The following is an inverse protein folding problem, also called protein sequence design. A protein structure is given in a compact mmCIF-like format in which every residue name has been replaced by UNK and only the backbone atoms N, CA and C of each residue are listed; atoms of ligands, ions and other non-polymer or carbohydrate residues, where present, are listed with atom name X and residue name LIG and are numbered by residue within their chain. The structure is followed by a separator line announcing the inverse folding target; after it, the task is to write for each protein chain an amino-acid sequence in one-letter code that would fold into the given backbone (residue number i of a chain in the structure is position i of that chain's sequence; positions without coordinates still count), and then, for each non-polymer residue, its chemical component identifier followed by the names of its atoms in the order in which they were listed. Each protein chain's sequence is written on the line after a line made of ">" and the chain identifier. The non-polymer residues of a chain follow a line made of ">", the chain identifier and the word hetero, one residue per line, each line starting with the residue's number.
data_IF_588202288637
#
_entry.id   IF_588202288637
#
_cell.length_a   1.000
_cell.length_b   1.000
_cell.length_c   1.000
_cell.angle_alpha   90.00
_cell.angle_beta   90.00
_cell.angle_gamma   90.00
#
_symmetry.space_group_name_H-M   'P 1'
#
loop_
_entity.id
_entity.type
_entity.pdbx_description
1 polymer ?
#
# COMPACT_ATOMS: atom_id res chain seq x y z
N UNK A 1 1.17 0.45 7.36
CA UNK A 1 0.29 0.93 6.35
C UNK A 1 0.35 0.24 5.25
N UNK A 2 1.46 -0.39 4.17
CA UNK A 2 1.15 -0.85 3.30
C UNK A 2 0.50 -2.20 3.32
N UNK A 3 0.55 -2.72 3.81
CA UNK A 3 0.20 -3.78 4.63
C UNK A 3 -1.45 -3.74 4.52
N UNK A 4 -1.49 -2.97 5.78
CA UNK A 4 -3.31 -2.71 5.75
C UNK A 4 -3.62 -2.03 4.53
N UNK A 5 -3.05 -0.90 4.18
CA UNK A 5 -4.35 -0.95 2.85
C UNK A 5 -4.15 -1.76 1.80
N UNK A 6 -3.36 -2.69 1.56
CA UNK A 6 -3.49 -4.00 0.35
C UNK A 6 -4.29 -4.65 0.85
N UNK A 7 -4.96 -5.22 2.30
CA UNK A 7 -5.47 -5.69 2.81
C UNK A 7 -7.06 -5.30 2.45
N UNK A 8 -7.35 -3.79 2.99
CA UNK A 8 -8.44 -3.38 2.41
C UNK A 8 -8.53 -3.48 0.85
N UNK A 9 -7.98 -3.04 0.46
CA UNK A 9 -7.80 -3.46 -1.25
C UNK A 9 -8.17 -4.44 -1.78
N UNK A 10 -7.82 -5.50 -1.53
CA UNK A 10 -7.86 -7.30 -1.20
C UNK A 10 -9.62 -7.10 -0.88
N UNK A 11 -9.88 -6.99 0.07
CA UNK A 11 -11.30 -6.84 0.56
C UNK A 11 -12.67 -6.40 -0.19
N UNK A 12 -12.28 -4.94 -0.47
CA UNK A 12 -12.63 -4.02 -1.53
C UNK A 12 -13.26 -4.70 -2.97
N UNK A 13 -12.56 -5.48 -3.49
CA UNK A 13 -11.98 -6.05 -4.88
C UNK A 13 -12.75 -7.15 -4.38
N UNK A 14 -12.69 -8.39 -3.64
CA UNK A 14 -13.43 -9.71 -3.77
C UNK A 14 -15.08 -9.15 -3.40
N UNK A 15 -15.60 -7.87 -2.49
CA UNK A 15 -16.67 -7.88 -2.78
C UNK A 15 -17.48 -7.16 -3.67
N UNK A 16 -16.81 -6.67 -4.34
CA UNK A 16 -16.70 -5.93 -5.89
C UNK A 16 -17.08 -6.94 -7.09
N UNK A 17 -16.22 -7.85 -6.81
CA UNK A 17 -16.34 -9.33 -7.59
C UNK A 17 -17.35 -10.10 -7.41
N UNK A 18 -17.88 -10.45 -5.96
CA UNK A 18 -18.88 -10.99 -5.46
C UNK A 18 -20.79 -10.38 -5.84
N UNK A 19 -20.31 -9.00 -5.59
CA UNK A 19 -21.88 -8.49 -5.98
C UNK A 19 -21.74 -8.06 -7.35
N UNK A 20 -20.98 -8.57 -8.34
CA UNK A 20 -21.06 -8.23 -9.45
C UNK A 20 -20.62 -6.55 -10.24
N UNK A 21 -20.17 -5.72 -9.60
CA UNK A 21 -20.23 -4.67 -9.43
C UNK A 21 -18.98 -4.39 -10.01
N UNK A 22 -17.58 -5.13 -10.31
CA UNK A 22 -16.73 -5.36 -11.26
C UNK A 22 -16.74 -6.84 -11.68
N UNK A 23 -16.85 -6.35 -13.08
CA UNK A 23 -16.71 -8.11 -13.82
C UNK A 23 -15.10 -8.51 -13.47
N UNK A 24 -15.07 -9.65 -13.60
CA UNK A 24 -13.89 -10.71 -13.64
C UNK A 24 -13.21 -10.48 -14.91
N UNK A 25 -13.36 -9.24 -15.32
CA UNK A 25 -11.99 -9.11 -16.38
C UNK A 25 -11.19 -7.68 -15.77
N UNK A 26 -9.73 -7.89 -16.59
CA UNK A 26 -8.83 -6.75 -16.40
C UNK A 26 -9.31 -5.81 -17.21
N UNK A 27 -10.23 -4.93 -16.55
CA UNK A 27 -11.16 -3.80 -17.21
C UNK A 27 -10.42 -2.57 -15.85
N UNK A 28 -10.16 -1.67 -16.13
CA UNK A 28 -10.14 -0.03 -15.92
C UNK A 28 -12.08 0.24 -15.40
N UNK A 29 -12.62 0.01 -14.11
CA UNK A 29 -13.88 0.42 -14.20
C UNK A 29 -13.74 1.78 -13.54
N UNK A 30 -15.03 2.57 -13.34
CA UNK A 30 -15.09 3.67 -12.43
C UNK A 30 -14.78 3.61 -10.64
N UNK A 31 -15.26 2.44 -10.13
CA UNK A 31 -14.96 1.51 -8.96
C UNK A 31 -13.80 1.58 -9.11
N UNK A 32 -13.17 0.79 -9.66
CA UNK A 32 -11.16 1.33 -9.35
C UNK A 32 -10.40 2.28 -9.16
N UNK A 33 -11.23 3.06 -10.24
CA UNK A 33 -10.41 4.31 -9.78
C UNK A 33 -11.04 4.76 -8.66
N UNK A 34 -11.95 5.09 -8.28
CA UNK A 34 -12.47 5.10 -7.43
C UNK A 34 -11.89 4.86 -5.72
N UNK A 35 -11.47 3.60 -5.98
CA UNK A 35 -11.37 2.49 -5.00
C UNK A 35 -9.25 3.08 -4.96
N UNK A 36 -8.47 3.50 -6.43
CA UNK A 36 -7.61 3.61 -5.99
C UNK A 36 -7.57 5.49 -6.03
N UNK A 37 -8.21 6.09 -6.10
CA UNK A 37 -8.15 7.50 -5.34
C UNK A 37 -8.17 7.69 -3.77
N UNK A 38 -9.40 6.53 -3.51
CA UNK A 38 -9.96 6.69 -1.91
C UNK A 38 -8.78 6.24 -1.42
N UNK A 39 -7.58 5.40 -1.59
CA UNK A 39 -6.98 4.14 -1.02
C UNK A 39 -5.07 5.96 -1.47
N UNK A 40 -5.65 6.40 -2.33
CA UNK A 40 -4.10 7.11 -2.35
C UNK A 40 -4.72 8.21 -1.50
N UNK A 41 -5.70 8.88 -1.35
CA UNK A 41 -5.67 10.13 -0.79
C UNK A 41 -5.63 9.38 0.78
N UNK A 42 -6.04 8.02 1.35
CA UNK A 42 -6.03 7.47 2.73
C UNK A 42 -4.48 7.08 3.00
N UNK A 43 -3.78 6.77 1.93
CA UNK A 43 -2.09 7.01 2.14
C UNK A 43 -1.61 8.64 2.53
N UNK A 44 -1.86 9.21 1.79
CA UNK A 44 -1.68 10.84 1.61
C UNK A 44 -1.66 11.64 3.75
N UNK A 45 -2.91 11.17 3.75
CA UNK A 45 -3.33 11.44 4.80
C UNK A 45 -2.35 10.89 5.98
N UNK A 46 -2.42 9.44 6.15
CA UNK A 46 -1.55 8.30 6.71
C UNK A 46 -0.23 9.05 7.14
N UNK A 47 0.68 9.17 5.66
CA UNK A 47 1.58 9.81 5.57
C UNK A 47 2.18 11.10 6.44
N UNK A 48 1.10 12.02 6.03
CA UNK A 48 1.19 13.50 6.74
C UNK A 48 0.76 13.12 8.54
N UNK A 49 0.07 12.28 8.50
CA UNK A 49 -0.05 12.22 10.56
C UNK A 49 1.59 11.43 11.08
N UNK A 50 1.54 10.39 10.39
CA UNK A 50 2.62 9.27 10.73
C UNK A 50 4.50 10.55 10.79
N UNK A 51 4.39 11.62 9.90
CA UNK A 51 5.72 11.85 9.91
C UNK A 51 5.47 12.86 10.65
N UNK A 52 4.59 14.22 11.09
CA UNK A 52 4.33 14.97 11.63
C UNK A 52 4.12 14.45 13.08
N UNK A 53 3.48 13.32 13.24
CA UNK A 53 4.10 12.66 15.06
C UNK A 53 5.32 11.83 15.51
N UNK A 54 5.92 11.57 14.08
CA UNK A 54 7.53 11.02 14.40
C UNK A 54 8.27 11.70 14.82
N UNK A 55 8.05 13.02 13.85
CA UNK A 55 9.11 14.80 14.08
C UNK A 55 9.01 14.92 15.19
N UNK A 56 7.65 15.07 16.10
CA UNK A 56 6.94 15.51 17.46
C UNK A 56 7.97 14.79 18.62
N UNK A 57 7.86 13.27 18.10
CA UNK A 57 8.41 12.15 19.57
C UNK A 57 10.19 12.57 19.24
N UNK A 58 10.63 12.65 18.20
CA UNK A 58 12.33 13.11 17.98
C UNK A 58 12.54 14.07 18.68
N UNK A 59 11.74 15.19 18.58
CA UNK A 59 12.03 16.75 18.96
C UNK A 59 11.79 16.38 20.94
N UNK A 60 10.66 15.72 21.10
CA UNK A 60 10.58 15.56 22.57
C UNK A 60 11.36 14.73 23.45
N UNK A 61 11.95 13.77 22.43
CA UNK A 61 13.11 12.36 22.99
C UNK A 61 14.72 13.63 22.66
N UNK A 62 15.02 14.61 22.46
CA UNK A 62 16.07 15.45 21.71
C UNK A 62 16.47 14.63 20.96
N UNK A 63 16.43 13.27 19.94
CA UNK A 63 17.16 12.60 18.96
C UNK A 63 17.33 13.78 17.68
N UNK A 64 18.47 13.93 17.41
CA UNK A 64 18.67 14.72 16.38
C UNK A 64 18.75 13.67 15.22
N UNK A 65 17.51 14.66 14.42
CA UNK A 65 17.17 13.63 13.00
C UNK A 65 17.96 14.59 11.75
N UNK A 66 19.26 13.34 11.52
CA UNK A 66 19.72 14.15 10.52
C UNK A 66 19.09 13.91 9.10
N UNK A 67 19.30 15.06 8.37
CA UNK A 67 19.03 15.07 6.85
C UNK A 67 16.93 15.18 6.67
N UNK A 68 16.26 16.18 7.19
CA UNK A 68 14.72 15.21 7.80
C UNK A 68 14.11 15.06 6.20
N UNK A 69 14.34 16.17 5.42
CA UNK A 69 14.32 16.57 4.22
C UNK A 69 14.29 15.11 3.33
N UNK A 70 15.62 14.92 3.36
CA UNK A 70 15.48 13.44 2.18
C UNK A 70 15.05 12.52 3.56
N UNK A 71 15.16 12.03 4.64
CA UNK A 71 14.50 10.64 5.19
C UNK A 71 12.86 11.24 4.45
N UNK A 72 11.72 11.82 4.79
CA UNK A 72 10.61 12.54 4.20
C UNK A 72 10.54 11.85 2.75
N UNK A 73 11.59 12.23 2.18
CA UNK A 73 11.41 12.27 0.58
C UNK A 73 11.68 10.61 0.54
N UNK A 74 12.41 9.89 0.73
CA UNK A 74 12.50 8.23 1.15
C UNK A 74 11.28 7.64 1.43
N UNK A 75 10.72 7.79 2.68
CA UNK A 75 9.54 7.52 3.10
C UNK A 75 8.37 7.46 1.75
N UNK A 76 7.73 8.65 1.41
CA UNK A 76 7.09 9.39 0.79
C UNK A 76 7.50 8.13 -0.42
N UNK A 77 8.60 8.27 -1.20
CA UNK A 77 8.77 7.33 -2.91
C UNK A 77 8.56 5.99 -2.87
N UNK A 78 9.28 5.59 -1.07
CA UNK A 78 8.88 4.05 -1.38
C UNK A 78 7.48 3.75 -0.80
N UNK A 79 6.83 4.55 -0.35
CA UNK A 79 5.32 4.36 -0.02
C UNK A 79 4.19 4.25 -1.41
N UNK A 80 4.54 5.35 -2.29
CA UNK A 80 4.36 5.42 -3.10
C UNK A 80 4.17 4.38 -4.18
N UNK A 81 6.20 3.74 -4.31
CA UNK A 81 6.02 2.96 -5.50
C UNK A 81 5.64 1.40 -5.03
N UNK A 82 5.64 0.96 -3.96
CA UNK A 82 5.13 -0.18 -3.07
C UNK A 82 3.54 0.12 -3.48
N UNK A 83 2.43 1.00 -2.58
CA UNK A 83 1.35 1.28 -3.83
C UNK A 83 0.82 1.15 -4.51
N UNK A 84 1.22 1.64 -5.85
CA UNK A 84 1.14 1.45 -7.18
C UNK A 84 1.67 -0.37 -7.74
N UNK A 85 2.59 -0.77 -7.20
CA UNK A 85 2.97 -2.55 -7.26
C UNK A 85 2.19 -3.20 -6.53
N UNK A 86 1.54 -2.75 -5.52
CA UNK A 86 0.67 -3.89 -4.66
C UNK A 86 -0.92 -4.12 -5.46
N UNK A 87 -0.95 -2.15 -5.63
CA UNK A 87 -2.29 -2.08 -6.07
C UNK A 87 -2.45 -2.75 -7.52
N UNK A 88 -1.69 -2.88 -8.77
CA UNK A 88 -1.69 -3.69 -10.02
C UNK A 88 -1.66 -4.87 -9.76
N UNK A 89 -1.20 -5.60 -8.50
CA UNK A 89 -0.63 -7.07 -8.68
C UNK A 89 -1.85 -7.71 -7.75
N UNK A 90 -2.39 -7.17 -6.70
CA UNK A 90 -3.82 -7.23 -6.13
C UNK A 90 -4.58 -6.92 -6.96
N UNK A 91 -4.73 -6.77 -7.88
CA UNK A 91 -5.92 -6.39 -8.55
C UNK A 91 -6.65 -7.67 -9.92
N UNK A 92 -5.10 -7.87 -10.41
CA UNK A 92 -4.87 -8.94 -11.14
C UNK A 92 -4.99 -10.00 -10.31
N UNK A 93 -4.23 -10.01 -9.67
CA UNK A 93 -4.33 -11.60 -8.21
C UNK A 93 -5.93 -11.89 -7.92
N UNK A 94 -6.19 -11.01 -8.28
CA UNK A 94 -8.33 -10.96 -7.56
C UNK A 94 -9.41 -11.79 -8.10
N UNK A 95 -8.94 -10.97 -9.89
CA UNK A 95 -9.57 -11.60 -10.26
C UNK A 95 -9.40 -12.78 -10.97
N UNK A 96 -7.66 -13.05 -11.00
CA UNK A 96 -7.12 -14.35 -11.39
C UNK A 96 -7.89 -15.45 -10.18
N UNK A 97 -7.68 -15.28 -9.18
CA UNK A 97 -8.30 -16.30 -7.65
C UNK A 97 -9.48 -16.27 -7.94
N UNK A 98 -10.60 -15.48 -8.22
CA UNK A 98 -12.23 -15.17 -8.20
C UNK A 98 -12.24 -15.77 -9.55
N UNK A 99 -11.82 -16.10 -10.60
CA UNK A 99 -11.93 -17.16 -11.90
C UNK A 99 -11.89 -18.48 -11.67
N UNK A 100 -10.67 -18.90 -10.86
CA UNK A 100 -10.84 -20.09 -10.24
C UNK A 100 -11.88 -20.79 -9.35
N UNK A 101 -12.47 -19.97 -9.02
CA UNK A 101 -13.83 -20.43 -7.98
C UNK A 101 -13.05 -20.20 -6.91
N UNK A 102 -12.26 -19.20 -6.06
CA UNK A 102 -11.59 -19.49 -4.77
C UNK A 102 -11.83 -17.59 -4.74
N UNK A 103 -11.99 -17.53 -3.42
CA UNK A 103 -11.95 -16.56 -2.56
C UNK A 103 -10.46 -15.79 -2.57
N UNK A 104 -10.77 -14.54 -2.84
CA UNK A 104 -9.30 -13.72 -2.86
C UNK A 104 -8.34 -13.59 -1.95
N UNK A 105 -9.21 -13.39 -0.55
CA UNK A 105 -9.15 -12.98 0.57
C UNK A 105 -8.23 -14.06 1.34
N UNK A 106 -8.91 -15.23 1.19
CA UNK A 106 -8.66 -16.35 2.03
C UNK A 106 -6.54 -16.53 1.32
N UNK A 107 -6.35 -16.02 0.16
CA UNK A 107 -4.71 -16.48 -0.33
C UNK A 107 -3.84 -14.69 -0.59
N UNK A 108 -4.56 -14.05 -0.67
CA UNK A 108 -3.78 -12.77 -1.12
C UNK A 108 -3.51 -11.97 0.57
N UNK A 109 -4.57 -12.24 1.26
CA UNK A 109 -4.09 -11.36 2.43
C UNK A 109 -3.29 -11.68 3.09
N UNK A 110 -2.72 -13.34 3.12
CA UNK A 110 -1.66 -13.76 3.98
C UNK A 110 -0.38 -13.44 3.53
N UNK A 111 -0.84 -13.36 2.07
CA UNK A 111 0.09 -13.28 1.47
C UNK A 111 1.07 -11.74 0.91
N UNK A 112 0.10 -10.93 1.03
CA UNK A 112 0.43 -9.36 0.80
C UNK A 112 1.05 -8.85 2.46
N UNK A 113 0.47 -9.42 3.34
CA UNK A 113 1.19 -8.98 4.68
C UNK A 113 2.65 -9.49 4.73
N UNK A 114 2.98 -10.36 4.53
CA UNK A 114 4.05 -10.78 4.44
C UNK A 114 5.34 -10.39 3.32
N UNK A 115 4.26 -10.45 2.45
CA UNK A 115 5.54 -8.95 1.26
C UNK A 115 5.71 -8.01 1.36
N UNK A 116 4.95 -7.12 2.14
CA UNK A 116 4.84 -5.90 2.88
C UNK A 116 5.86 -5.70 4.06
N UNK A 117 5.52 -6.86 4.68
CA UNK A 117 6.73 -6.83 6.09
C UNK A 117 8.17 -7.16 5.38
N UNK A 118 8.50 -7.97 4.22
CA UNK A 118 9.79 -7.81 3.98
C UNK A 118 10.23 -6.46 2.60
N UNK A 119 8.85 -5.98 1.60
CA UNK A 119 9.61 -5.33 0.63
C UNK A 119 9.90 -3.89 1.26
N UNK A 120 8.80 -3.63 2.64
CA UNK A 120 9.04 -2.09 3.13
C UNK A 120 10.42 -2.10 3.60
N UNK A 121 10.94 -2.93 4.42
CA UNK A 121 11.98 -2.16 5.52
C UNK A 121 13.18 -2.18 3.88
N UNK A 122 13.23 -3.76 2.79
CA UNK A 122 14.19 -3.59 1.86
C UNK A 122 14.39 -2.35 1.72
N UNK A 123 13.24 -2.16 0.65
CA UNK A 123 13.09 -0.91 0.03
C UNK A 123 13.34 0.71 1.04
N UNK A 124 13.30 0.26 2.07
CA UNK A 124 13.83 1.63 3.00
C UNK A 124 15.33 1.80 2.74
N UNK A 125 15.62 0.28 3.34
CA UNK A 125 17.38 0.24 3.39
C UNK A 125 17.76 0.42 1.95
N UNK A 126 17.35 -0.10 1.12
CA UNK A 126 18.38 0.04 -0.06
C UNK A 126 18.01 1.54 -0.66
N UNK A 127 17.06 2.32 -0.54
CA UNK A 127 17.14 4.16 -0.50
C UNK A 127 18.03 4.79 0.34
N UNK A 128 18.09 4.29 1.45
CA UNK A 128 19.36 5.06 2.48
C UNK A 128 20.55 4.43 2.09
N UNK A 129 20.52 3.66 1.44
CA UNK A 129 21.89 3.15 1.01
C UNK A 129 22.42 4.31 0.08
N UNK A 130 21.53 4.57 -0.79
CA UNK A 130 21.68 5.21 -2.63
C UNK A 130 21.81 6.66 -1.75
N UNK A 131 21.31 6.97 -0.86
CA UNK A 131 20.67 8.70 -0.74
C UNK A 131 21.59 9.32 0.18
N UNK A 132 22.34 7.78 1.40
CA UNK A 132 22.92 8.66 2.00
C UNK A 132 23.90 8.49 2.78
#
# INVERSE_FOLDING_TARGET
>A
LIGDISTVLISRLTSHLYLGTLSPKIKVSDRLKQDFYGLLMTILLSLVALISLGYLLGSATGIQIVNPLLIISIIIITTLILFGLMFVLLFISSIFIFKKGKDPNNFLIPMVTSLADFLTPMLILIFIQIFI
#
